data_IF_740875048761
#
_entry.id   IF_740875048761
#
_cell.length_a   1.000
_cell.length_b   1.000
_cell.length_c   1.000
_cell.angle_alpha   90.00
_cell.angle_beta   90.00
_cell.angle_gamma   90.00
#
_symmetry.space_group_name_H-M   'P 1'
#
loop_
_entity.id
_entity.type
_entity.pdbx_description
1 polymer ?
#
# COMPACT_ATOMS: atom_id res chain seq x y z
N UNK A 1 1.46 31.45 -5.69
CA UNK A 1 2.56 31.67 -5.10
C UNK A 1 1.08 31.89 -3.51
N UNK A 2 1.44 33.19 -3.00
CA UNK A 2 1.03 33.71 -1.88
C UNK A 2 -0.37 33.59 -1.53
N UNK A 3 -1.33 33.15 -2.43
CA UNK A 3 -3.08 32.63 -2.03
C UNK A 3 -2.86 31.33 -1.64
N UNK A 4 -2.03 30.31 -2.30
CA UNK A 4 -2.08 28.83 -1.31
C UNK A 4 -1.47 28.55 -0.53
N UNK A 5 -0.74 29.38 0.16
CA UNK A 5 0.18 29.39 1.36
C UNK A 5 -0.59 30.14 2.28
N UNK A 6 -1.40 31.11 1.96
CA UNK A 6 -2.31 31.42 2.68
C UNK A 6 -3.59 30.75 3.56
N UNK A 7 -3.75 30.00 2.16
CA UNK A 7 -5.01 29.05 2.74
C UNK A 7 -4.24 28.17 3.51
N UNK A 8 -3.28 27.20 3.24
CA UNK A 8 -2.49 26.15 4.63
C UNK A 8 -1.63 27.03 5.07
N UNK A 9 -1.75 27.89 5.79
CA UNK A 9 -1.52 28.61 7.09
C UNK A 9 -2.58 28.80 7.87
N UNK A 10 -3.80 29.08 7.01
CA UNK A 10 -4.93 29.44 7.91
C UNK A 10 -5.30 28.13 8.23
N UNK A 11 -5.52 26.98 7.24
CA UNK A 11 -6.07 25.52 7.45
C UNK A 11 -5.16 25.01 8.64
N UNK A 12 -3.73 24.98 8.98
CA UNK A 12 -2.72 25.08 10.13
C UNK A 12 -3.27 25.74 11.43
N UNK A 13 -3.39 27.46 11.07
CA UNK A 13 -3.80 28.01 12.50
C UNK A 13 -5.35 27.28 12.86
N UNK A 14 -6.03 26.86 12.03
CA UNK A 14 -7.28 26.37 12.43
C UNK A 14 -7.57 25.03 13.34
N UNK A 15 -6.40 24.31 12.50
CA UNK A 15 -6.49 23.28 13.23
C UNK A 15 -5.71 23.42 15.18
N UNK A 16 -5.15 23.99 14.90
CA UNK A 16 -4.06 24.60 15.80
C UNK A 16 -4.92 25.30 17.12
N UNK A 17 -5.73 25.98 16.59
CA UNK A 17 -7.01 26.52 17.33
C UNK A 17 -7.56 25.53 17.86
N UNK A 18 -8.34 24.52 17.15
CA UNK A 18 -9.16 22.77 17.44
C UNK A 18 -8.46 22.32 18.63
N UNK A 19 -7.71 21.88 18.59
CA UNK A 19 -6.34 21.75 19.23
C UNK A 19 -6.43 22.11 20.94
N UNK A 20 -6.11 23.41 20.87
CA UNK A 20 -6.38 24.08 22.31
C UNK A 20 -7.65 24.09 22.49
N UNK A 21 -8.80 24.22 21.94
CA UNK A 21 -10.25 24.55 21.85
C UNK A 21 -10.72 23.05 22.78
N UNK A 22 -10.24 22.47 21.82
CA UNK A 22 -10.77 20.82 22.13
C UNK A 22 -9.20 19.81 22.79
N UNK A 23 -8.66 19.90 24.00
CA UNK A 23 -7.68 19.42 24.31
C UNK A 23 -7.61 18.05 24.40
N UNK A 24 -8.71 17.91 25.10
CA UNK A 24 -9.25 16.11 25.47
C UNK A 24 -9.52 15.34 23.86
N UNK A 25 -9.88 15.42 23.73
CA UNK A 25 -10.16 15.12 22.24
C UNK A 25 -9.41 14.85 21.16
N UNK A 26 -8.36 15.64 21.53
CA UNK A 26 -7.52 15.98 20.48
C UNK A 26 -6.52 14.46 21.07
N UNK A 27 -5.70 14.61 22.25
CA UNK A 27 -4.90 13.51 23.12
C UNK A 27 -5.41 12.36 22.98
N UNK A 28 -7.24 12.34 23.05
CA UNK A 28 -7.80 10.70 23.37
C UNK A 28 -7.70 10.12 21.40
N UNK A 29 -7.39 11.30 20.52
CA UNK A 29 -7.69 10.69 19.28
C UNK A 29 -6.24 10.82 18.38
N UNK A 30 -5.00 11.39 19.71
CA UNK A 30 -3.71 11.23 19.46
C UNK A 30 -3.48 9.60 19.94
N UNK A 31 -4.06 9.32 21.60
CA UNK A 31 -3.58 8.20 21.66
C UNK A 31 -4.33 6.91 20.65
N UNK A 32 -5.25 7.55 20.15
CA UNK A 32 -6.14 5.87 19.35
C UNK A 32 -4.80 6.32 18.35
N UNK A 33 -5.05 7.09 17.48
CA UNK A 33 -3.88 6.61 16.64
C UNK A 33 -2.51 6.00 17.12
N UNK A 34 -1.92 6.08 17.91
CA UNK A 34 -0.34 5.89 18.83
C UNK A 34 -0.84 4.40 18.98
N UNK A 35 -1.53 3.86 19.69
CA UNK A 35 -2.21 2.16 19.71
C UNK A 35 -2.75 1.71 18.04
N UNK A 36 -2.82 2.25 17.78
CA UNK A 36 -3.13 1.70 15.95
C UNK A 36 -1.76 1.73 15.65
N UNK A 37 -0.99 2.48 15.21
CA UNK A 37 0.35 2.65 15.15
C UNK A 37 0.83 1.10 15.87
N UNK A 38 1.61 1.20 17.62
CA UNK A 38 2.07 0.71 18.01
C UNK A 38 1.80 -1.00 18.18
N UNK A 39 0.80 -1.24 18.45
CA UNK A 39 -0.31 -2.61 18.34
C UNK A 39 -0.63 -3.27 16.75
N UNK A 40 -1.10 -2.63 16.32
CA UNK A 40 -0.80 -3.32 14.99
C UNK A 40 0.36 -2.87 13.47
N UNK A 41 -0.10 -1.60 13.22
CA UNK A 41 1.24 -0.96 12.40
C UNK A 41 2.52 -1.89 12.43
N UNK A 42 3.22 -1.30 13.44
CA UNK A 42 4.49 -1.59 14.03
C UNK A 42 4.93 -3.14 14.05
N UNK A 43 4.14 -3.73 14.42
CA UNK A 43 4.38 -4.94 14.27
C UNK A 43 4.45 -5.83 13.07
N UNK A 44 3.51 -5.67 12.24
CA UNK A 44 3.11 -6.28 10.89
C UNK A 44 4.27 -5.72 9.60
N UNK A 45 4.00 -4.47 9.77
CA UNK A 45 4.77 -4.18 8.92
C UNK A 45 6.86 -3.60 9.18
N UNK A 46 7.14 -3.67 10.32
CA UNK A 46 8.64 -3.76 10.57
C UNK A 46 9.73 -4.42 9.80
N UNK A 47 9.06 -6.18 10.41
CA UNK A 47 9.85 -7.27 9.52
C UNK A 47 9.70 -7.13 8.21
N UNK A 48 8.65 -6.42 7.66
CA UNK A 48 8.63 -6.65 6.21
C UNK A 48 8.76 -5.73 5.71
N UNK A 49 8.92 -4.65 5.95
CA UNK A 49 10.12 -3.27 5.40
C UNK A 49 11.61 -3.50 5.63
N UNK A 50 11.64 -4.54 5.91
CA UNK A 50 13.28 -4.58 6.77
C UNK A 50 14.14 -5.37 5.68
N UNK A 51 13.29 -6.80 5.37
CA UNK A 51 12.84 -7.74 3.87
C UNK A 51 13.15 -6.93 2.58
N UNK A 52 11.95 -5.86 3.06
CA UNK A 52 12.18 -5.57 1.38
C UNK A 52 12.91 -4.13 0.81
N UNK A 53 13.61 -4.03 1.90
CA UNK A 53 15.32 -3.26 1.88
C UNK A 53 15.85 -3.89 1.47
N UNK A 54 15.93 -4.98 1.36
CA UNK A 54 17.21 -6.11 1.68
C UNK A 54 17.21 -6.75 0.01
N UNK A 55 15.82 -7.14 -0.16
CA UNK A 55 15.33 -7.66 -1.58
C UNK A 55 16.38 -6.82 -2.99
N UNK A 56 16.39 -5.54 -3.58
CA UNK A 56 17.08 -5.60 -4.39
C UNK A 56 18.44 -5.79 -4.63
N UNK A 57 19.16 -6.01 -3.28
CA UNK A 57 21.05 -6.62 -3.14
C UNK A 57 21.01 -7.80 -3.25
N UNK A 58 19.82 -9.23 -3.29
CA UNK A 58 19.92 -10.73 -3.05
C UNK A 58 19.78 -10.85 -4.70
N UNK A 59 20.78 -12.04 -5.18
CA UNK A 59 21.15 -12.55 -6.15
C UNK A 59 19.78 -13.07 -6.69
N UNK A 60 18.94 -13.95 -6.13
CA UNK A 60 18.14 -14.34 -6.62
C UNK A 60 16.78 -13.46 -7.27
N UNK A 61 17.03 -11.96 -6.19
CA UNK A 61 15.79 -11.37 -7.11
C UNK A 61 15.88 -10.85 -8.23
N UNK A 62 16.98 -10.58 -7.94
CA UNK A 62 17.91 -10.05 -9.58
C UNK A 62 17.61 -11.17 -11.18
N UNK A 63 17.41 -12.80 -10.84
CA UNK A 63 17.11 -13.86 -11.39
C UNK A 63 15.55 -14.03 -11.52
N UNK A 64 14.62 -13.35 -10.83
CA UNK A 64 13.39 -13.01 -10.53
C UNK A 64 12.50 -12.08 -11.05
N UNK A 65 13.41 -10.79 -11.34
CA UNK A 65 13.40 -9.74 -12.12
C UNK A 65 13.43 -9.59 -13.31
N UNK A 66 14.61 -10.71 -14.22
CA UNK A 66 15.03 -10.95 -15.25
C UNK A 66 13.60 -11.82 -15.98
N UNK A 67 13.13 -12.69 -15.26
CA UNK A 67 11.90 -13.20 -15.50
C UNK A 67 10.51 -12.88 -15.51
N UNK A 68 10.42 -11.41 -15.03
CA UNK A 68 9.28 -10.84 -15.16
C UNK A 68 9.54 -9.37 -16.09
N UNK A 69 11.01 -9.08 -16.02
CA UNK A 69 10.87 -8.23 -17.05
C UNK A 69 10.37 -7.71 -18.22
N UNK A 70 10.32 -9.24 -19.13
CA UNK A 70 9.42 -8.96 -20.14
C UNK A 70 8.07 -8.39 -20.03
N UNK A 71 7.62 -9.19 -19.52
CA UNK A 71 5.85 -8.52 -18.94
C UNK A 71 5.75 -7.47 -18.46
N UNK A 72 6.41 -6.97 -17.97
CA UNK A 72 6.15 -5.54 -16.85
C UNK A 72 7.33 -4.79 -18.67
N UNK A 73 7.76 -4.63 -19.20
CA UNK A 73 8.42 -3.79 -19.84
C UNK A 73 7.27 -3.66 -21.20
N UNK A 74 6.86 -5.05 -21.26
CA UNK A 74 5.74 -5.07 -22.46
C UNK A 74 4.72 -4.43 -22.00
N UNK A 75 3.93 -4.59 -21.04
CA UNK A 75 3.01 -3.88 -20.30
C UNK A 75 2.80 -2.52 -19.59
N UNK A 76 3.91 -2.32 -18.99
CA UNK A 76 3.96 -1.06 -18.16
C UNK A 76 4.80 -0.15 -18.94
N UNK A 77 6.00 -0.22 -19.74
CA UNK A 77 6.98 0.29 -20.28
C UNK A 77 8.06 0.80 -18.37
N UNK A 78 8.35 -0.16 -18.39
CA UNK A 78 9.51 0.25 -17.44
C UNK A 78 10.72 -0.82 -17.30
N UNK A 79 12.10 -0.08 -17.07
CA UNK A 79 13.26 -1.01 -17.00
C UNK A 79 12.87 -2.11 -16.01
N UNK A 80 14.01 -2.86 -15.90
CA UNK A 80 14.07 -4.30 -15.76
C UNK A 80 13.48 -4.01 -13.71
N UNK A 81 14.25 -2.87 -13.57
CA UNK A 81 13.87 -2.61 -11.70
C UNK A 81 12.33 -2.63 -11.32
N UNK A 82 11.70 -2.28 -12.81
CA UNK A 82 10.20 -1.65 -11.96
C UNK A 82 9.44 -2.90 -11.99
N UNK A 83 10.28 -4.39 -12.36
CA UNK A 83 9.66 -5.43 -12.11
C UNK A 83 9.59 -5.80 -10.38
N UNK A 84 10.74 -5.37 -10.06
CA UNK A 84 11.10 -5.82 -8.72
C UNK A 84 10.10 -4.49 -7.60
N UNK A 85 9.98 -3.48 -7.85
CA UNK A 85 9.49 -2.57 -7.44
C UNK A 85 7.66 -2.79 -7.38
N UNK A 86 7.21 -3.27 -8.70
CA UNK A 86 5.62 -3.68 -8.80
C UNK A 86 5.41 -4.84 -7.97
N UNK A 87 6.63 -5.97 -7.82
CA UNK A 87 6.16 -6.69 -7.10
C UNK A 87 5.89 -6.77 -5.32
N UNK A 88 7.61 -6.02 -5.02
CA UNK A 88 7.68 -5.52 -3.56
C UNK A 88 6.55 -4.82 -3.54
N UNK A 89 5.90 -3.17 -4.31
CA UNK A 89 4.38 -2.78 -4.49
C UNK A 89 3.44 -3.37 -3.90
N UNK A 90 3.24 -4.63 -4.67
CA UNK A 90 2.18 -5.06 -4.60
C UNK A 90 1.70 -6.22 -3.24
N UNK A 91 3.01 -6.64 -2.80
CA UNK A 91 2.69 -7.66 -1.74
C UNK A 91 2.79 -6.63 -0.33
N UNK A 92 3.97 -5.84 -0.59
CA UNK A 92 3.92 -4.21 1.00
C UNK A 92 2.85 -3.68 0.56
N UNK A 93 2.41 -3.12 -0.01
CA UNK A 93 1.21 -2.25 -0.46
C UNK A 93 2.31 -0.54 -0.17
N UNK A 94 1.36 0.26 0.20
CA UNK A 94 1.89 1.58 0.26
C UNK A 94 2.73 2.03 1.96
N UNK A 95 3.92 2.63 2.23
CA UNK A 95 4.21 3.52 0.78
C UNK A 95 4.97 2.79 -0.25
N UNK A 96 5.50 1.27 0.30
CA UNK A 96 6.77 1.08 -0.27
C UNK A 96 7.59 1.13 -1.75
N UNK A 97 6.30 0.83 -2.53
CA UNK A 97 5.96 1.28 -3.90
C UNK A 97 6.83 2.44 -4.44
N UNK A 98 6.62 3.11 -3.43
CA UNK A 98 7.15 4.91 -3.90
C UNK A 98 8.45 5.25 -3.30
N UNK A 99 8.60 4.51 -1.95
CA UNK A 99 9.99 4.51 -1.92
C UNK A 99 10.83 3.92 -2.45
N UNK A 100 10.99 2.95 -2.81
CA UNK A 100 11.54 1.90 -3.67
C UNK A 100 11.83 2.69 -5.09
N UNK A 101 11.14 3.36 -5.65
CA UNK A 101 10.89 4.14 -6.68
C UNK A 101 12.13 4.86 -6.56
N UNK A 102 12.01 6.08 -5.32
CA UNK A 102 12.82 7.05 -5.09
C UNK A 102 14.15 6.52 -5.26
N UNK A 103 14.47 5.63 -4.30
CA UNK A 103 15.89 5.13 -3.94
C UNK A 103 16.55 4.55 -5.55
N UNK A 104 15.58 4.09 -6.17
CA UNK A 104 16.19 3.41 -7.50
C UNK A 104 16.64 4.97 -8.50
N UNK A 105 16.21 5.37 -8.23
CA UNK A 105 15.97 6.74 -9.20
C UNK A 105 17.31 7.94 -8.41
N UNK A 106 17.47 7.81 -7.39
CA UNK A 106 18.51 8.71 -6.37
C UNK A 106 19.85 7.42 -7.10
N UNK A 107 19.78 6.77 -6.95
CA UNK A 107 20.71 5.50 -7.63
C UNK A 107 20.99 5.56 -8.93
N UNK A 108 20.15 5.94 -9.87
CA UNK A 108 20.42 6.22 -11.26
C UNK A 108 20.20 4.90 -11.89
N UNK A 109 19.86 3.88 -10.84
CA UNK A 109 19.28 2.47 -11.77
C UNK A 109 18.04 2.89 -12.35
N UNK A 110 17.27 3.76 -12.39
CA UNK A 110 15.64 3.69 -13.62
C UNK A 110 15.87 5.50 -13.74
N UNK A 111 15.05 5.46 -15.07
CA UNK A 111 14.89 6.83 -15.35
C UNK A 111 13.56 7.71 -14.85
N UNK A 112 13.62 8.96 -15.07
CA UNK A 112 13.24 10.16 -14.43
C UNK A 112 11.36 9.19 -14.90
N UNK A 113 11.21 9.00 -16.48
CA UNK A 113 10.01 8.28 -16.60
C UNK A 113 9.39 7.37 -16.53
N UNK A 114 10.65 5.75 -16.25
CA UNK A 114 10.01 5.35 -15.42
C UNK A 114 9.53 5.51 -14.09
N UNK A 115 10.14 6.49 -12.76
CA UNK A 115 9.73 6.55 -11.68
C UNK A 115 8.17 6.70 -11.75
N UNK A 116 8.08 7.72 -13.34
CA UNK A 116 6.69 8.38 -13.38
C UNK A 116 5.48 7.46 -13.38
N UNK A 117 5.99 6.61 -13.71
CA UNK A 117 4.96 5.02 -14.28
C UNK A 117 4.80 4.45 -12.89
N UNK A 118 5.94 3.97 -12.40
CA UNK A 118 6.02 3.15 -11.43
C UNK A 118 5.77 4.15 -10.36
N UNK A 119 5.26 5.10 -9.45
CA UNK A 119 4.51 5.47 -8.79
C UNK A 119 3.21 5.52 -8.67
N UNK A 120 2.65 5.20 -10.13
CA UNK A 120 0.93 5.30 -10.35
C UNK A 120 0.33 4.01 -10.41
N UNK A 121 0.95 3.00 -9.99
CA UNK A 121 0.46 1.70 -9.76
C UNK A 121 1.16 0.35 -8.54
N UNK A 122 2.67 0.65 -8.51
CA UNK A 122 2.98 0.05 -7.23
C UNK A 122 3.01 0.34 -5.84
N UNK A 123 1.77 1.42 -5.73
CA UNK A 123 1.34 2.07 -4.53
C UNK A 123 -0.06 1.32 -3.95
N UNK A 124 -0.57 0.03 -4.05
CA UNK A 124 -1.24 -0.43 -3.68
C UNK A 124 -1.90 -0.45 -2.06
N UNK A 125 -3.12 -1.07 -1.80
CA UNK A 125 -3.27 -1.94 -0.38
C UNK A 125 -2.44 -3.54 -0.73
N UNK A 126 -1.64 -3.65 0.45
CA UNK A 126 -0.95 -5.04 0.61
C UNK A 126 -2.17 -6.12 0.76
N UNK A 127 -2.06 -7.51 0.33
CA UNK A 127 -2.65 -8.87 0.43
C UNK A 127 -2.53 -8.95 2.34
N UNK A 128 -2.70 -8.43 2.98
CA UNK A 128 -2.15 -8.33 4.30
C UNK A 128 -3.08 -7.24 5.32
N UNK A 129 -3.51 -6.38 4.52
CA UNK A 129 -4.12 -5.28 4.84
C UNK A 129 -5.77 -5.89 4.13
N UNK A 130 -5.63 -5.80 3.27
CA UNK A 130 -7.13 -6.38 2.22
C UNK A 130 -7.92 -7.67 3.33
N UNK A 131 -7.02 -9.12 3.01
CA UNK A 131 -7.43 -9.97 3.54
C UNK A 131 -7.23 -10.17 5.13
N UNK A 132 -6.41 -9.38 5.56
CA UNK A 132 -6.27 -10.21 7.13
C UNK A 132 -7.28 -9.06 7.85
N UNK A 133 -6.38 -7.74 8.10
CA UNK A 133 -7.46 -6.57 8.58
C UNK A 133 -8.75 -6.30 8.19
N UNK A 134 -8.83 -5.98 6.78
CA UNK A 134 -10.11 -5.27 6.46
C UNK A 134 -11.23 -6.36 6.21
N UNK A 135 -10.64 -7.48 5.16
CA UNK A 135 -12.67 -8.70 5.19
C UNK A 135 -11.85 -9.55 6.33
N UNK A 136 -10.85 -10.15 7.18
CA UNK A 136 -10.88 -10.74 8.22
C UNK A 136 -11.08 -10.37 9.67
N UNK A 137 -10.56 -9.03 9.92
CA UNK A 137 -10.95 -7.97 11.11
C UNK A 137 -12.18 -7.39 10.89
N UNK A 138 -12.46 -6.78 10.04
CA UNK A 138 -13.41 -5.12 10.05
C UNK A 138 -14.93 -5.68 9.77
N UNK A 139 -14.60 -6.71 8.55
CA UNK A 139 -15.51 -7.73 7.88
C UNK A 139 -16.29 -8.25 8.14
N UNK A 140 -15.61 -9.02 9.24
CA UNK A 140 -16.06 -10.78 9.52
C UNK A 140 -16.00 -11.59 8.43
N UNK A 141 -15.88 -11.40 7.52
CA UNK A 141 -15.92 -12.05 5.87
C UNK A 141 -14.21 -12.36 5.43
N UNK A 142 -13.30 -13.34 5.92
CA UNK A 142 -12.60 -12.99 5.36
C UNK A 142 -12.00 -14.19 4.05
N UNK A 143 -13.26 -14.80 3.29
CA UNK A 143 -13.19 -15.34 1.65
C UNK A 143 -13.39 -14.20 0.84
N UNK A 144 -13.98 -13.19 1.58
CA UNK A 144 -13.72 -12.00 0.72
C UNK A 144 -12.60 -11.30 0.14
N UNK A 145 -11.70 -11.81 1.34
CA UNK A 145 -10.61 -10.75 1.13
C UNK A 145 -9.37 -11.07 -0.02
N UNK A 146 -9.67 -11.99 -0.67
CA UNK A 146 -9.20 -12.76 -2.17
C UNK A 146 -9.75 -12.05 -3.22
N UNK A 147 -10.66 -11.78 -3.12
CA UNK A 147 -11.66 -10.73 -4.14
C UNK A 147 -11.62 -9.64 -3.97
N UNK A 148 -11.56 -9.11 -2.97
CA UNK A 148 -10.57 -7.66 -2.92
C UNK A 148 -9.70 -7.00 -3.31
N UNK A 149 -8.47 -8.19 -2.90
CA UNK A 149 -7.15 -7.73 -3.39
C UNK A 149 -6.80 -8.02 -5.01
N UNK A 150 -7.87 -8.90 -5.39
CA UNK A 150 -7.27 -9.12 -6.70
C UNK A 150 -8.38 -8.04 -7.88
N UNK A 151 -9.55 -8.13 -7.03
CA UNK A 151 -9.59 -6.83 -8.14
C UNK A 151 -8.82 -5.31 -7.84
N UNK A 152 -8.48 -5.13 -6.95
CA UNK A 152 -7.72 -4.06 -6.39
C UNK A 152 -6.29 -3.80 -7.40
N UNK A 153 -5.58 -5.38 -7.27
CA UNK A 153 -4.27 -5.81 -7.94
C UNK A 153 -4.89 -5.11 -9.29
N UNK A 154 -5.62 -5.47 -9.93
CA UNK A 154 -5.98 -5.53 -11.48
C UNK A 154 -6.49 -4.24 -11.78
N UNK A 155 -6.96 -3.28 -10.75
CA UNK A 155 -7.14 -2.40 -11.07
C UNK A 155 -5.80 -1.33 -11.35
N UNK A 156 -4.61 -1.68 -10.42
CA UNK A 156 -3.31 -0.89 -10.09
C UNK A 156 -3.01 -1.50 -11.93
N UNK A 157 -3.11 -2.80 -12.15
CA UNK A 157 -2.47 -3.48 -13.41
C UNK A 157 -2.78 -2.80 -14.70
N UNK A 158 -4.09 -2.23 -14.60
CA UNK A 158 -5.25 -1.50 -16.00
C UNK A 158 -4.46 -0.01 -15.81
N UNK A 159 -3.92 0.47 -14.57
CA UNK A 159 -3.57 1.94 -14.20
C UNK A 159 -2.36 2.14 -14.75
N UNK A 160 -1.48 0.93 -14.37
CA UNK A 160 0.29 0.80 -15.01
C UNK A 160 -0.20 0.71 -16.51
N UNK A 161 -0.67 -0.27 -16.78
CA UNK A 161 -0.94 -0.25 -18.79
C UNK A 161 -1.47 0.96 -19.01
N UNK A 162 -2.26 1.97 -18.67
CA UNK A 162 -2.38 3.27 -19.18
C UNK A 162 -1.28 4.10 -19.15
N UNK A 163 -0.51 4.01 -17.46
CA UNK A 163 0.68 4.87 -17.44
C UNK A 163 1.70 4.24 -17.78
N UNK A 164 2.30 2.96 -18.39
CA UNK A 164 2.85 3.06 -19.67
C UNK A 164 2.99 3.48 -20.93
N UNK A 165 1.47 3.64 -21.57
CA UNK A 165 1.33 4.23 -22.72
C UNK A 165 1.45 5.91 -22.70
N UNK A 166 1.05 5.94 -22.05
CA UNK A 166 0.52 7.64 -21.50
C UNK A 166 1.71 8.76 -20.95
N UNK A 167 2.69 8.30 -20.32
CA UNK A 167 3.87 8.38 -20.09
C UNK A 167 4.84 8.16 -20.65
N UNK A 168 5.29 9.28 -21.35
CA UNK A 168 6.69 9.35 -22.72
C UNK A 168 7.86 9.49 -22.07
N UNK A 169 9.03 8.76 -22.39
CA UNK A 169 10.29 9.32 -22.83
C UNK A 169 10.67 7.39 -22.45
N UNK A 170 11.99 7.39 -22.73
CA UNK A 170 12.99 6.04 -22.71
C UNK A 170 12.91 5.33 -21.45
N UNK A 171 12.44 4.50 -21.46
CA UNK A 171 12.78 3.20 -20.23
C UNK A 171 14.16 3.08 -20.03
N UNK A 172 14.71 2.82 -19.02
CA UNK A 172 16.05 2.63 -18.73
C UNK A 172 16.45 0.98 -19.04
N UNK A 173 17.64 1.11 -19.93
CA UNK A 173 17.62 -0.30 -19.85
C UNK A 173 18.92 -1.10 -19.03
N UNK A 174 18.35 -1.59 -17.70
CA UNK A 174 19.15 -1.58 -16.62
C UNK A 174 20.05 -3.81 -17.34
N UNK A 175 20.93 -3.32 -17.04
CA UNK A 175 21.58 -4.53 -17.23
C UNK A 175 21.35 -5.06 -15.46
N UNK A 176 20.65 -6.35 -15.46
CA UNK A 176 20.30 -6.86 -14.26
C UNK A 176 21.65 -7.75 -13.48
N UNK A 177 22.34 -7.54 -14.66
CA UNK A 177 23.74 -8.75 -14.42
C UNK A 177 24.73 -8.25 -13.45
N UNK A 178 24.95 -6.83 -13.20
CA UNK A 178 25.65 -5.70 -12.94
C UNK A 178 25.57 -6.18 -11.13
N UNK A 179 27.07 -6.98 -10.60
CA UNK A 179 26.83 -7.46 -9.79
C UNK A 179 27.54 -6.42 -8.66
N UNK A 180 27.26 -5.41 -7.78
CA UNK A 180 28.23 -5.02 -6.66
C UNK A 180 28.63 -5.67 -5.77
N UNK A 181 29.52 -5.80 -5.14
CA UNK A 181 30.04 -6.46 -3.85
C UNK A 181 29.66 -6.07 -2.65
N UNK A 182 28.45 -6.62 -2.18
CA UNK A 182 27.37 -6.84 -0.98
C UNK A 182 27.98 -6.75 0.28
N UNK A 183 28.42 -6.30 1.34
CA UNK A 183 28.70 -6.02 2.99
C UNK A 183 26.97 -6.57 3.06
N UNK A 184 26.38 -7.41 3.40
CA UNK A 184 25.53 -8.01 3.83
C UNK A 184 25.34 -7.34 5.46
N UNK A 185 26.43 -7.24 6.34
CA UNK A 185 26.35 -6.61 7.08
C UNK A 185 25.55 -5.56 7.26
N UNK A 186 26.53 -4.51 6.61
CA UNK A 186 25.93 -3.29 6.53
C UNK A 186 24.86 -2.79 5.65
N UNK A 187 24.31 -3.42 4.77
CA UNK A 187 22.95 -3.74 4.33
C UNK A 187 22.00 -4.02 5.23
N UNK A 188 21.90 -4.92 5.90
CA UNK A 188 21.17 -5.29 7.02
C UNK A 188 21.30 -4.08 8.05
N UNK A 189 21.99 -2.96 8.29
CA UNK A 189 22.20 -1.95 9.70
C UNK A 189 20.96 -1.12 8.55
N UNK A 190 21.40 -0.91 7.71
CA UNK A 190 21.25 0.32 6.84
C UNK A 190 19.28 -0.44 6.46
N UNK A 191 19.18 -1.52 6.12
CA UNK A 191 17.74 -2.12 6.13
C UNK A 191 16.91 -1.79 7.11
N UNK A 192 17.33 -1.87 8.66
CA UNK A 192 17.04 -1.64 9.67
C UNK A 192 16.81 -0.14 10.16
N UNK A 193 17.75 0.74 9.99
CA UNK A 193 17.48 2.11 10.26
C UNK A 193 16.70 2.87 8.91
N UNK A 194 16.49 2.78 7.91
CA UNK A 194 15.71 2.91 6.93
C UNK A 194 14.31 2.39 7.74
N UNK A 195 13.96 1.28 7.94
CA UNK A 195 12.47 0.37 7.85
C UNK A 195 11.93 1.49 9.17
N UNK A 196 12.78 1.56 10.44
CA UNK A 196 12.29 2.09 11.37
C UNK A 196 12.35 3.96 11.59
N UNK A 197 12.70 4.69 10.10
CA UNK A 197 13.06 5.97 9.74
C UNK A 197 11.26 6.22 8.71
N UNK A 198 11.01 4.79 8.26
CA UNK A 198 9.64 4.62 7.45
C UNK A 198 8.40 4.40 8.19
N UNK A 199 8.54 3.63 9.25
CA UNK A 199 7.81 3.56 10.67
C UNK A 199 7.50 4.60 11.15
N UNK A 200 8.44 5.57 11.25
CA UNK A 200 8.14 6.56 12.01
C UNK A 200 7.34 7.64 11.32
N UNK A 201 7.89 7.70 9.90
CA UNK A 201 7.12 8.68 9.21
C UNK A 201 5.74 8.25 9.20
N UNK A 202 5.35 6.99 8.77
CA UNK A 202 4.03 6.39 9.09
C UNK A 202 3.36 6.39 10.45
N UNK A 203 3.59 6.44 11.56
CA UNK A 203 3.13 6.52 12.69
C UNK A 203 2.89 7.97 13.12
N UNK A 204 3.87 8.67 12.97
CA UNK A 204 3.42 10.02 12.84
C UNK A 204 2.37 11.12 12.44
N UNK A 205 2.17 10.01 11.01
CA UNK A 205 1.36 10.95 10.08
C UNK A 205 -0.14 10.31 10.35
N UNK A 206 -0.38 8.80 10.73
CA UNK A 206 -1.41 8.35 12.06
C UNK A 206 -2.24 8.92 12.60
N UNK A 207 -1.12 9.30 13.34
CA UNK A 207 -1.40 10.33 15.07
C UNK A 207 -1.69 11.42 14.31
N UNK A 208 -1.29 12.28 13.56
CA UNK A 208 -1.48 13.71 12.85
C UNK A 208 -3.15 13.67 12.38
N UNK A 209 -3.28 12.54 11.29
CA UNK A 209 -4.60 11.67 10.74
C UNK A 209 -5.69 11.74 11.69
N UNK A 210 -4.74 11.34 12.49
CA UNK A 210 -6.30 10.97 13.73
C UNK A 210 -6.88 11.89 14.51
N UNK A 211 -6.26 12.97 14.96
CA UNK A 211 -6.28 13.91 15.19
C UNK A 211 -7.27 15.02 14.34
N UNK A 212 -7.13 15.10 13.19
CA UNK A 212 -7.63 16.17 12.18
C UNK A 212 -8.99 15.44 11.97
N UNK A 213 -9.14 13.88 11.82
CA UNK A 213 -10.16 13.55 11.65
C UNK A 213 -11.24 13.94 13.00
N UNK A 214 -10.86 13.59 13.61
CA UNK A 214 -11.48 14.27 15.68
C UNK A 214 -11.80 15.48 15.35
N UNK A 215 -10.99 16.12 14.56
CA UNK A 215 -10.96 17.92 14.47
C UNK A 215 -12.88 18.08 13.64
N UNK A 216 -12.59 17.31 12.25
CA UNK A 216 -13.90 17.31 11.39
C UNK A 216 -14.93 16.69 11.90
N UNK A 217 -14.99 15.67 13.13
CA UNK A 217 -16.26 14.79 13.40
C UNK A 217 -16.73 15.93 14.46
N UNK A 218 -15.99 16.83 15.32
CA UNK A 218 -16.36 17.65 16.24
C UNK A 218 -17.54 18.87 15.72
N UNK A 219 -16.55 19.74 14.59
CA UNK A 219 -17.22 20.62 13.84
C UNK A 219 -18.43 19.89 13.14
N UNK A 220 -18.42 18.77 12.68
CA UNK A 220 -19.70 18.27 11.63
C UNK A 220 -21.03 18.44 12.80
N UNK A 221 -20.81 17.36 14.17
CA UNK A 221 -21.82 17.44 15.03
C UNK A 221 -22.45 18.59 15.74
N UNK A 222 -21.94 19.46 15.37
CA UNK A 222 -22.25 20.89 15.52
C UNK A 222 -23.37 21.05 14.44
N UNK A 223 -22.85 20.83 13.51
CA UNK A 223 -23.74 21.34 11.74
C UNK A 223 -24.86 20.15 11.11
N UNK A 224 -24.27 19.22 11.77
CA UNK A 224 -25.53 17.94 10.97
C UNK A 224 -25.08 17.35 12.34
N UNK A 225 -26.69 16.48 12.65
CA UNK A 225 -27.27 15.38 13.16
C UNK A 225 -28.02 14.50 12.48
N UNK A 226 -27.65 13.03 13.26
CA UNK A 226 -28.01 12.11 12.91
C UNK A 226 -27.90 11.29 11.65
N UNK A 227 -28.45 10.82 11.08
CA UNK A 227 -27.85 9.64 9.65
C UNK A 227 -27.00 10.48 8.73
N UNK A 228 -27.34 12.26 8.37
CA UNK A 228 -26.30 13.18 7.97
C UNK A 228 -25.07 13.10 8.20
N UNK A 229 -24.77 13.11 9.54
CA UNK A 229 -23.52 12.94 10.16
C UNK A 229 -22.91 11.42 10.12
N UNK A 230 -23.29 10.36 9.94
CA UNK A 230 -22.66 9.36 9.82
C UNK A 230 -22.12 9.14 8.29
N UNK A 231 -22.81 9.21 7.54
CA UNK A 231 -22.99 9.53 6.10
C UNK A 231 -21.43 9.90 5.62
N UNK A 232 -21.40 11.58 6.30
CA UNK A 232 -20.33 12.53 5.96
C UNK A 232 -19.03 12.46 6.61
N UNK A 233 -19.23 11.93 8.12
CA UNK A 233 -17.93 11.15 8.98
C UNK A 233 -17.23 9.85 8.00
N UNK A 234 -18.13 8.71 7.48
CA UNK A 234 -17.48 7.82 6.63
C UNK A 234 -16.82 8.66 5.44
N UNK A 235 -16.96 9.48 4.49
CA UNK A 235 -16.58 9.83 3.20
C UNK A 235 -15.25 10.93 3.86
N UNK A 236 -15.34 11.30 5.13
CA UNK A 236 -14.09 12.26 5.34
C UNK A 236 -12.71 11.56 5.97
N UNK A 237 -13.53 10.75 7.00
CA UNK A 237 -12.74 9.28 7.26
C UNK A 237 -12.00 8.75 6.40
N UNK A 238 -12.72 8.12 4.91
CA UNK A 238 -12.22 7.38 4.07
C UNK A 238 -10.95 7.87 3.27
N UNK A 239 -11.52 9.95 3.05
CA UNK A 239 -10.78 10.21 2.40
C UNK A 239 -9.29 10.58 3.28
N UNK A 240 -9.49 11.17 4.78
CA UNK A 240 -8.23 11.78 5.35
C UNK A 240 -7.39 10.51 5.61
N UNK A 241 -7.78 9.15 6.62
CA UNK A 241 -7.53 8.30 6.24
C UNK A 241 -8.17 6.55 6.39
N UNK A 242 -7.24 5.90 6.02
CA UNK A 242 -7.55 4.95 5.42
C UNK A 242 -8.27 4.07 5.86
N UNK A 243 -7.74 3.43 7.22
CA UNK A 243 -7.90 2.23 8.58
C UNK A 243 -9.54 2.89 8.76
N UNK A 244 -9.80 4.21 9.54
CA UNK A 244 -10.58 4.49 9.96
C UNK A 244 -12.24 4.61 8.89
N UNK A 245 -11.58 5.03 8.15
CA UNK A 245 -12.83 4.79 6.89
C UNK A 245 -12.85 3.28 6.64
N UNK A 246 -12.66 2.33 6.00
CA UNK A 246 -12.41 0.96 6.24
C UNK A 246 -13.58 0.79 7.27
N UNK A 247 -13.23 0.96 8.48
CA UNK A 247 -13.98 0.25 10.10
C UNK A 247 -15.58 1.03 9.96
N UNK A 248 -15.35 2.25 9.64
CA UNK A 248 -16.51 3.23 9.42
C UNK A 248 -17.41 2.67 7.95
N UNK A 249 -16.87 2.25 7.11
CA UNK A 249 -17.51 1.51 6.30
C UNK A 249 -17.92 -0.25 6.47
N UNK A 250 -17.76 -0.61 6.82
CA UNK A 250 -17.67 -2.21 7.54
C UNK A 250 -18.72 -2.31 8.61
N UNK A 251 -18.83 -1.07 9.38
CA UNK A 251 -19.91 -0.97 9.89
C UNK A 251 -21.43 -0.56 9.93
N UNK A 252 -21.23 0.17 8.78
CA UNK A 252 -22.47 1.28 8.77
C UNK A 252 -22.74 0.53 7.39
N UNK A 253 -22.81 -0.29 6.72
CA UNK A 253 -23.20 -0.92 5.94
C UNK A 253 -22.93 -2.45 5.44
N UNK A 254 -24.12 -2.77 4.65
CA UNK A 254 -23.75 -4.60 3.83
C UNK A 254 -22.69 -4.80 3.65
N UNK A 255 -22.76 -6.03 3.43
CA UNK A 255 -20.72 -6.22 3.23
C UNK A 255 -20.78 -6.38 1.23
N UNK A 256 -21.74 -5.89 0.66
CA UNK A 256 -21.81 -5.44 -0.59
C UNK A 256 -21.32 -4.15 -0.57
N UNK A 257 -21.83 -3.05 0.30
CA UNK A 257 -21.21 -1.75 -0.05
C UNK A 257 -20.61 -1.34 0.74
N UNK A 258 -20.07 -2.25 2.18
CA UNK A 258 -19.16 -2.12 2.58
C UNK A 258 -17.93 -2.63 1.86
N UNK A 259 -17.62 -3.33 0.49
CA UNK A 259 -16.71 -3.32 -0.02
C UNK A 259 -16.09 -2.60 -1.14
N UNK A 260 -17.66 -2.14 -1.92
CA UNK A 260 -17.39 -1.33 -3.20
C UNK A 260 -16.60 -0.08 -2.31
N UNK A 261 -17.24 0.62 -1.12
CA UNK A 261 -16.48 1.78 -0.43
C UNK A 261 -15.10 1.56 0.13
N UNK A 262 -14.74 0.30 0.51
CA UNK A 262 -13.56 0.06 0.91
C UNK A 262 -12.61 -0.01 0.08
N UNK A 263 -12.98 -0.66 -1.70
CA UNK A 263 -12.54 -0.73 -2.02
C UNK A 263 -11.42 1.01 -3.03
N UNK A 264 -13.01 1.11 -2.92
CA UNK A 264 -12.61 3.12 -3.19
C UNK A 264 -11.66 3.64 -2.80
N UNK A 265 -12.13 3.00 -1.11
CA UNK A 265 -10.98 4.15 -0.43
C UNK A 265 -9.21 3.67 -0.30
N UNK A 266 -9.34 2.39 -0.19
CA UNK A 266 -8.04 2.22 -0.35
C UNK A 266 -7.26 2.32 -2.12
N UNK A 267 -7.93 2.52 -2.67
CA UNK A 267 -7.75 2.48 -4.18
C UNK A 267 -7.39 3.94 -4.13
N UNK A 268 -7.95 5.04 -3.81
CA UNK A 268 -7.82 6.19 -3.41
C UNK A 268 -6.67 6.62 -2.65
N UNK A 269 -6.37 5.92 -1.78
CA UNK A 269 -5.19 6.20 -1.02
C UNK A 269 -5.03 7.11 0.19
N UNK A 270 -5.98 7.50 1.13
CA UNK A 270 -6.56 8.45 2.00
C UNK A 270 -5.23 9.81 2.11
N UNK A 271 -5.77 10.87 2.56
CA UNK A 271 -4.47 11.54 2.56
C UNK A 271 -3.08 11.29 3.41
N UNK A 272 -3.60 10.86 4.33
CA UNK A 272 -2.47 10.01 4.90
C UNK A 272 -1.36 9.83 4.27
N UNK A 273 -2.03 8.62 3.42
CA UNK A 273 -0.74 7.80 2.72
C UNK A 273 -0.52 8.92 1.56
N UNK A 274 -1.01 9.48 0.79
CA UNK A 274 -0.64 10.90 -0.26
C UNK A 274 0.77 11.37 0.32
N UNK A 275 0.41 11.98 1.62
CA UNK A 275 1.67 12.47 2.44
C UNK A 275 2.57 11.79 3.09
N UNK A 276 2.17 10.42 3.17
CA UNK A 276 3.47 9.50 3.38
C UNK A 276 4.24 9.39 1.91
N UNK A 277 3.80 9.14 0.55
CA UNK A 277 4.24 8.81 -0.99
C UNK A 277 5.20 10.41 -0.94
N UNK A 278 4.49 11.49 -0.67
CA UNK A 278 5.05 12.71 -1.02
C UNK A 278 5.86 13.38 0.14
N UNK A 279 6.52 12.49 1.04
CA UNK A 279 7.24 12.66 1.96
C UNK A 279 8.63 11.79 1.44
N UNK A 280 8.48 10.46 0.48
CA UNK A 280 9.77 10.04 -0.62
C UNK A 280 10.23 11.11 -1.65
N UNK A 281 9.13 11.33 -2.50
CA UNK A 281 9.12 11.94 -3.86
C UNK A 281 9.16 13.59 -3.97
N UNK A 282 9.08 14.24 -2.48
CA UNK A 282 9.51 15.45 -2.89
C UNK A 282 10.37 16.73 -3.77
N UNK A 283 11.65 15.78 -2.88
CA UNK A 283 12.53 16.19 -3.26
C UNK A 283 13.62 15.47 -4.68
N UNK A 284 12.61 14.73 -5.52
CA UNK A 284 13.16 14.32 -6.79
C UNK A 284 12.36 14.63 -8.05
N UNK A 285 12.17 14.58 -9.10
CA UNK A 285 12.12 15.34 -10.33
C UNK A 285 10.43 13.80 -10.69
N UNK A 286 9.98 13.80 -9.66
CA UNK A 286 8.97 12.62 -9.53
C UNK A 286 7.26 13.89 -9.72
N UNK A 287 6.31 13.49 -10.62
CA UNK A 287 5.50 13.97 -10.73
C UNK A 287 4.58 13.57 -9.82
N UNK A 288 3.94 14.24 -8.64
CA UNK A 288 2.96 14.06 -7.58
C UNK A 288 1.68 14.11 -8.42
N UNK A 289 1.37 14.64 -9.65
CA UNK A 289 -0.05 14.68 -10.15
C UNK A 289 0.03 13.15 -11.08
N UNK A 290 0.72 12.05 -11.63
CA UNK A 290 0.55 11.27 -12.29
C UNK A 290 0.32 10.39 -11.14
N UNK A 291 0.99 10.35 -10.25
CA UNK A 291 0.10 9.66 -8.82
C UNK A 291 -1.34 9.94 -7.91
N UNK A 292 -1.76 11.41 -8.41
CA UNK A 292 -2.83 11.73 -7.86
C UNK A 292 -3.60 11.28 -8.61
N UNK A 293 -3.68 11.34 -9.86
CA UNK A 293 -4.83 11.07 -10.71
C UNK A 293 -4.99 9.60 -11.22
N UNK A 294 -3.60 9.24 -10.96
CA UNK A 294 -3.89 7.70 -11.24
C UNK A 294 -4.41 6.88 -10.02
N UNK A 295 -5.00 7.47 -9.05
CA UNK A 295 -5.63 7.16 -7.36
C UNK A 295 -6.48 7.37 -7.79
N UNK A 296 -7.09 8.65 -7.89
CA UNK A 296 -8.40 9.22 -8.90
C UNK A 296 -9.32 7.85 -9.81
N UNK A 297 -8.53 7.83 -10.24
CA UNK A 297 -8.93 6.33 -11.38
C UNK A 297 -8.83 4.95 -10.96
N UNK A 298 -7.84 4.71 -10.12
CA UNK A 298 -8.26 3.35 -9.53
C UNK A 298 -9.23 3.17 -8.42
N UNK A 299 -9.72 4.30 -7.91
CA UNK A 299 -10.78 4.56 -6.80
C UNK A 299 -11.88 4.30 -7.53
N UNK A 300 -12.40 4.45 -9.11
CA UNK A 300 -13.24 3.96 -9.84
C UNK A 300 -12.95 2.19 -10.22
N UNK A 301 -12.12 2.34 -11.10
CA UNK A 301 -11.90 1.48 -11.75
C UNK A 301 -12.15 -0.33 -10.79
N UNK A 302 -11.24 -0.16 -9.24
CA UNK A 302 -10.83 -1.08 -8.73
C UNK A 302 -12.47 -1.91 -8.20
N UNK A 303 -13.68 -0.51 -7.74
CA UNK A 303 -14.67 -1.41 -7.24
C UNK A 303 -15.53 -1.88 -8.82
N UNK A 304 -15.60 -0.91 -9.49
CA UNK A 304 -16.28 -1.12 -10.85
C UNK A 304 -15.82 -2.77 -11.48
N UNK A 305 -14.71 -3.14 -10.98
CA UNK A 305 -14.17 -4.39 -11.31
C UNK A 305 -14.64 -5.76 -10.22
N UNK A 306 -14.95 -4.99 -9.08
CA UNK A 306 -15.85 -5.61 -8.26
C UNK A 306 -17.13 -5.80 -8.77
N UNK A 307 -18.00 -5.22 -8.78
CA UNK A 307 -18.90 -5.04 -9.00
C UNK A 307 -19.46 -6.10 -9.99
N UNK A 308 -18.32 -5.59 -11.63
CA UNK A 308 -18.69 -6.62 -12.80
C UNK A 308 -18.38 -8.46 -12.31
N UNK A 309 -17.38 -8.28 -11.99
CA UNK A 309 -16.98 -9.64 -11.28
C UNK A 309 -17.82 -10.38 -10.25
N UNK A 310 -18.64 -9.46 -9.38
CA UNK A 310 -20.01 -9.79 -8.89
C UNK A 310 -21.14 -10.17 -9.19
N UNK A 311 -21.33 -9.69 -10.22
CA UNK A 311 -22.11 -9.86 -10.97
C UNK A 311 -22.55 -11.10 -12.07
N UNK A 312 -21.07 -11.41 -12.34
CA UNK A 312 -21.15 -12.73 -13.09
C UNK A 312 -20.75 -14.00 -12.16
N UNK A 313 -20.30 -14.07 -10.80
CA UNK A 313 -20.00 -14.20 -9.82
C UNK A 313 -20.81 -14.25 -8.09
N UNK A 314 -21.89 -14.68 -7.98
CA UNK A 314 -22.53 -13.52 -7.16
C UNK A 314 -21.59 -14.19 -6.20
N UNK A 315 -21.65 -13.35 -4.67
CA UNK A 315 -21.32 -13.75 -3.83
C UNK A 315 -21.80 -14.80 -3.03
N UNK A 316 -21.60 -15.90 -2.66
CA UNK A 316 -21.67 -16.65 -1.50
C UNK A 316 -21.49 -16.27 -0.64
N UNK A 317 -22.56 -15.70 0.26
CA UNK A 317 -22.18 -15.39 1.84
C UNK A 317 -22.01 -16.52 2.61
N UNK A 318 -20.78 -16.76 2.83
CA UNK A 318 -20.73 -17.82 3.53
C UNK A 318 -21.19 -17.70 5.14
N UNK A 319 -21.55 -17.95 6.17
CA UNK A 319 -21.95 -18.13 7.36
C UNK A 319 -20.82 -17.70 7.78
N UNK A 320 -20.51 -16.26 9.22
CA UNK A 320 -18.82 -16.54 9.53
C UNK A 320 -18.36 -17.44 9.25
N UNK A 321 -17.09 -17.07 8.92
CA UNK A 321 -15.95 -18.31 8.86
C UNK A 321 -15.59 -18.52 9.94
N UNK A 322 -15.88 -17.38 11.20
CA UNK A 322 -15.34 -18.02 12.58
C UNK A 322 -15.89 -18.75 13.05
N UNK A 323 -16.18 -19.76 12.56
CA UNK A 323 -16.47 -21.22 13.69
C UNK A 323 -14.97 -21.20 13.92
N UNK A 324 -14.40 -20.83 15.20
CA UNK A 324 -13.62 -21.63 15.74
C UNK A 324 -12.34 -21.44 15.34
N UNK A 325 -11.45 -20.79 15.56
CA UNK A 325 -9.92 -20.85 15.72
C UNK A 325 -9.36 -21.93 16.78
N UNK A 326 -10.14 -22.30 17.40
CA UNK A 326 -9.93 -23.60 18.52
C UNK A 326 -10.20 -25.05 17.70
N UNK A 327 -10.78 -25.29 16.64
CA UNK A 327 -11.02 -26.87 16.10
C UNK A 327 -9.32 -27.23 16.48
N UNK A 328 -8.81 -28.25 16.77
CA UNK A 328 -7.60 -28.68 16.66
C UNK A 328 -7.24 -28.86 14.97
N UNK A 329 -6.20 -27.74 14.78
CA UNK A 329 -5.63 -28.36 13.37
C UNK A 329 -5.78 -29.84 12.68
N UNK A 330 -6.42 -30.16 11.84
CA UNK A 330 -6.86 -31.43 10.98
C UNK A 330 -5.54 -31.45 10.48
N UNK A 331 -5.01 -32.46 10.54
CA UNK A 331 -3.79 -33.29 10.06
C UNK A 331 -3.71 -32.65 8.44
N UNK A 332 -3.88 -31.44 8.28
CA UNK A 332 -4.36 -31.66 6.20
C UNK A 332 -2.82 -30.14 6.19
N UNK A 333 -2.49 -30.22 5.32
CA UNK A 333 -1.45 -29.34 4.20
C UNK A 333 -2.78 -28.36 4.15
N UNK A 334 -2.17 -27.23 5.01
CA UNK A 334 -3.14 -26.11 4.70
C UNK A 334 -3.07 -25.44 3.76
N UNK A 335 -3.74 -24.57 2.57
CA UNK A 335 -3.57 -23.30 1.83
C UNK A 335 -2.21 -22.61 2.19
N UNK A 336 -2.58 -22.64 3.27
CA UNK A 336 -0.67 -21.80 3.56
C UNK A 336 0.39 -22.48 3.78
N UNK A 337 -0.06 -23.80 4.03
CA UNK A 337 1.36 -24.51 4.31
C UNK A 337 2.06 -24.97 2.13
N UNK A 338 0.66 -24.81 1.47
CA UNK A 338 1.38 -25.06 0.10
C UNK A 338 1.83 -24.18 -0.43
N UNK A 339 1.44 -22.84 0.15
CA UNK A 339 1.85 -21.31 -0.22
C UNK A 339 3.52 -21.59 0.21
N UNK A 340 3.77 -21.68 1.29
CA UNK A 340 4.89 -21.13 2.21
C UNK A 340 5.76 -22.88 1.68
N UNK A 341 5.40 -24.13 1.51
CA UNK A 341 6.31 -25.02 0.75
C UNK A 341 6.60 -24.59 -0.72
N UNK A 342 5.33 -24.32 -1.88
CA UNK A 342 5.90 -23.52 -3.13
C UNK A 342 6.94 -22.14 -2.78
N UNK A 343 7.03 -21.69 -2.30
CA UNK A 343 7.75 -20.71 -1.80
C UNK A 343 9.39 -20.85 -1.44
N UNK A 344 9.17 -22.03 -0.59
CA UNK A 344 10.36 -22.48 -0.54
C UNK A 344 11.16 -23.38 -1.61
N UNK A 345 9.96 -23.96 -2.43
CA UNK A 345 10.68 -25.00 -3.25
C UNK A 345 11.14 -24.00 -4.78
N UNK A 346 10.69 -22.64 -4.52
CA UNK A 346 10.80 -21.68 -5.88
C UNK A 346 12.19 -20.81 -5.12
N UNK A 347 12.33 -20.51 -3.72
CA UNK A 347 13.90 -20.18 -3.09
C UNK A 347 14.52 -21.04 -3.47
N UNK A 348 14.57 -22.47 -3.07
CA UNK A 348 15.69 -23.36 -3.12
C UNK A 348 15.55 -23.53 -4.89
N UNK A 349 14.82 -23.64 -5.55
CA UNK A 349 15.25 -23.39 -7.57
C UNK A 349 16.08 -21.79 -7.56
N UNK A 350 15.79 -21.40 -6.64
CA UNK A 350 16.44 -19.42 -7.33
C UNK A 350 17.50 -20.24 -6.99
N UNK A 351 18.29 -20.21 -5.73
CA UNK A 351 19.22 -20.44 -5.15
C UNK A 351 20.19 -21.41 -6.24
N UNK A 352 19.83 -22.46 -6.91
CA UNK A 352 20.73 -23.42 -6.96
C UNK A 352 20.60 -23.05 -8.92
N UNK A 353 19.74 -22.16 -9.34
CA UNK A 353 19.88 -21.63 -10.67
C UNK A 353 20.84 -21.06 -9.99
N UNK A 354 21.13 -19.75 -8.94
CA UNK A 354 22.41 -18.74 -9.01
C UNK A 354 23.60 -19.23 -8.86
N UNK A 355 23.40 -20.49 -7.92
CA UNK A 355 24.77 -21.26 -7.68
C UNK A 355 25.41 -21.64 -8.95
N UNK A 356 24.64 -22.62 -9.90
CA UNK A 356 24.88 -23.01 -11.43
C UNK A 356 25.00 -21.89 -12.44
N UNK A 357 24.68 -21.08 -12.03
CA UNK A 357 25.40 -19.37 -13.18
C UNK A 357 26.64 -19.13 -12.59
N UNK A 358 26.84 -19.03 -11.22
CA UNK A 358 28.35 -19.06 -10.92
C UNK A 358 29.39 -20.00 -10.93
N UNK A 359 29.13 -20.96 -11.09
CA UNK A 359 29.79 -22.26 -11.37
C UNK A 359 30.33 -21.89 -12.70
N UNK A 360 29.23 -21.84 -13.47
CA UNK A 360 29.86 -21.52 -14.78
C UNK A 360 30.87 -20.37 -15.46
N UNK A 361 30.87 -19.62 -14.68
CA UNK A 361 31.47 -18.63 -14.95
C UNK A 361 33.22 -18.73 -14.18
N UNK A 362 33.07 -19.47 -13.68
CA UNK A 362 34.61 -20.21 -13.02
C UNK A 362 34.88 -21.30 -14.25
#
# INVERSE_FOLDING_TARGET
MKFREHIISLMFLLFFVFMLSYPMSSIDAAMRGIRLFADIIFPSLFPFFVLTALLPSIPWVNVFATFISPVTRKLFNVSGYGAIVFFSGSVSGFPTGAKMTADLLEKNKISIPDANRLICFTNGASPMFLIGAVAGGLMSQPTLGSTLFLCHLTGNIIIGIAAGKYIKGPSFHADLTEREPVDYLTLFREAISSSVRQLLTVGGLIVFFSVLIESCNQLLEEIYTGAHHAKINLVISGILELSNGAESAASASSTYIAAILILSMTSFSGLCIHMQILSFISHLPISYQSYFYSRLLHAVISPLIFVIYTYLFPLKTDSPAVKEVIAPVEYGITSAQVITLSLIILGILTFLMTYRIEKSRF
#
